data_IF_577208506392
#
_entry.id   IF_577208506392
#
_cell.length_a   1.000
_cell.length_b   1.000
_cell.length_c   1.000
_cell.angle_alpha   90.00
_cell.angle_beta   90.00
_cell.angle_gamma   90.00
#
_symmetry.space_group_name_H-M   'P 1'
#
loop_
_entity.id
_entity.type
_entity.pdbx_description
1 polymer ?
#
# COMPACT_ATOMS: atom_id res chain seq x y z
N UNK A 1 -59.60 60.64 -15.45
CA UNK A 1 -59.37 62.35 -14.49
C UNK A 1 -59.28 61.63 -13.25
N UNK A 2 -57.81 61.89 -12.58
CA UNK A 2 -56.74 62.34 -12.56
C UNK A 2 -55.28 61.50 -12.49
N UNK A 3 -54.93 61.66 -13.09
CA UNK A 3 -53.10 61.52 -13.12
C UNK A 3 -52.94 61.90 -12.21
N UNK A 4 -51.45 61.31 -11.30
CA UNK A 4 -51.19 62.00 -9.95
C UNK A 4 -49.67 60.80 -10.38
N UNK A 5 -48.68 61.55 -11.45
CA UNK A 5 -47.47 61.50 -11.62
C UNK A 5 -46.48 61.59 -10.12
N UNK A 6 -46.08 60.23 -9.91
CA UNK A 6 -45.36 60.37 -8.81
C UNK A 6 -43.63 61.40 -9.34
N UNK A 7 -43.32 61.97 -8.79
CA UNK A 7 -41.70 62.63 -8.88
C UNK A 7 -40.73 61.77 -8.37
N UNK A 8 -39.70 62.32 -9.69
CA UNK A 8 -38.70 61.73 -9.59
C UNK A 8 -37.31 61.88 -8.32
N UNK A 9 -37.54 62.37 -7.48
CA UNK A 9 -36.95 62.30 -6.61
C UNK A 9 -37.02 61.40 -5.76
N UNK A 10 -37.77 60.20 -5.25
CA UNK A 10 -37.36 59.13 -4.43
C UNK A 10 -36.85 58.22 -5.05
N UNK A 11 -36.31 57.75 -5.88
CA UNK A 11 -36.11 56.47 -6.90
C UNK A 11 -34.07 56.79 -6.15
N UNK A 12 -33.85 58.04 -6.63
CA UNK A 12 -32.11 58.36 -6.70
C UNK A 12 -31.85 58.19 -4.87
N UNK A 13 -32.60 58.47 -3.94
CA UNK A 13 -32.28 58.66 -3.25
C UNK A 13 -32.56 57.22 -2.04
N UNK A 14 -33.09 56.35 -2.90
CA UNK A 14 -33.46 54.64 -2.48
C UNK A 14 -31.81 54.02 -3.07
N UNK A 15 -31.17 54.46 -4.42
CA UNK A 15 -30.03 53.82 -4.84
C UNK A 15 -28.96 54.62 -4.23
N UNK A 16 -28.58 55.55 -3.87
CA UNK A 16 -28.11 56.23 -2.58
C UNK A 16 -27.52 55.57 -1.40
N UNK A 17 -28.78 55.03 -0.90
CA UNK A 17 -28.73 53.99 0.22
C UNK A 17 -28.47 52.89 0.08
N UNK A 18 -28.25 51.90 -1.25
CA UNK A 18 -27.89 51.04 -1.35
C UNK A 18 -26.56 50.62 -1.87
N UNK A 19 -25.88 51.66 -1.99
CA UNK A 19 -24.00 52.02 -2.36
C UNK A 19 -23.36 52.07 -1.33
N UNK A 20 -23.79 52.22 0.13
CA UNK A 20 -22.77 53.10 1.27
C UNK A 20 -23.03 51.56 2.60
N UNK A 21 -23.87 50.77 2.43
CA UNK A 21 -23.96 49.67 3.44
C UNK A 21 -23.46 48.42 3.06
N UNK A 22 -22.87 47.81 1.95
CA UNK A 22 -22.34 46.80 1.88
C UNK A 22 -20.50 46.65 1.75
N UNK A 23 -20.10 47.12 3.22
CA UNK A 23 -19.05 47.09 3.04
C UNK A 23 -18.82 45.65 2.76
N UNK A 24 -18.07 45.22 1.55
CA UNK A 24 -17.81 43.76 1.21
C UNK A 24 -16.64 43.55 2.43
N UNK A 25 -16.60 42.74 3.05
CA UNK A 25 -15.78 42.18 4.26
C UNK A 25 -14.46 42.43 3.28
N UNK A 26 -13.44 43.58 4.42
CA UNK A 26 -12.40 43.26 3.78
C UNK A 26 -11.78 42.25 4.27
N UNK A 27 -11.27 41.96 2.85
CA UNK A 27 -10.93 40.44 2.76
C UNK A 27 -9.61 40.57 3.39
N UNK A 28 -9.37 40.46 4.95
CA UNK A 28 -8.52 40.46 5.94
C UNK A 28 -7.34 39.58 4.90
N UNK A 29 -6.13 40.32 4.60
CA UNK A 29 -5.43 39.32 3.57
C UNK A 29 -5.18 38.08 4.79
N UNK A 30 -5.63 36.80 4.00
CA UNK A 30 -5.30 35.55 5.09
C UNK A 30 -4.05 35.40 5.08
N UNK A 31 -3.54 35.21 6.76
CA UNK A 31 -1.87 35.21 7.36
C UNK A 31 -1.78 34.30 6.05
N UNK A 32 -0.72 34.23 5.53
CA UNK A 32 0.12 33.27 4.88
C UNK A 32 0.00 32.12 5.92
N UNK A 33 -0.55 30.85 5.51
CA UNK A 33 -0.45 29.94 6.50
C UNK A 33 1.37 29.19 6.65
N UNK A 34 1.74 29.47 7.93
CA UNK A 34 2.96 28.52 8.63
C UNK A 34 2.50 27.34 9.07
N UNK A 35 3.54 26.47 9.19
CA UNK A 35 3.22 24.88 9.36
C UNK A 35 4.77 24.28 9.94
N UNK A 36 4.32 23.86 10.83
CA UNK A 36 5.60 23.54 11.76
C UNK A 36 5.63 21.87 11.66
N UNK A 37 7.03 21.62 11.14
CA UNK A 37 6.98 20.02 10.96
C UNK A 37 7.59 19.56 11.54
N UNK A 38 7.82 18.37 12.09
CA UNK A 38 8.86 17.84 13.05
C UNK A 38 8.84 16.26 12.53
N UNK A 39 10.42 15.92 12.40
CA UNK A 39 10.34 14.49 11.68
C UNK A 39 11.79 13.48 12.73
N UNK A 40 11.77 12.55 13.25
CA UNK A 40 12.13 11.87 14.18
C UNK A 40 12.26 9.91 14.27
N UNK A 41 13.48 9.83 14.09
CA UNK A 41 12.92 8.23 14.24
C UNK A 41 12.67 7.94 15.64
N UNK A 42 11.99 7.38 16.02
CA UNK A 42 11.81 7.21 17.25
C UNK A 42 12.62 5.96 18.27
N UNK A 43 13.28 5.65 17.33
CA UNK A 43 14.08 3.83 17.56
C UNK A 43 13.18 2.89 18.77
N UNK A 44 12.08 2.86 18.26
CA UNK A 44 11.08 1.86 19.00
C UNK A 44 10.69 2.44 20.21
N UNK A 45 10.56 3.89 20.51
CA UNK A 45 10.26 4.54 21.67
C UNK A 45 11.65 4.25 23.19
N UNK A 46 12.69 3.64 22.35
CA UNK A 46 13.98 3.65 23.14
C UNK A 46 14.94 4.90 23.02
N UNK A 47 15.39 5.21 23.89
CA UNK A 47 16.88 6.24 23.99
C UNK A 47 17.80 5.03 23.33
N UNK A 48 19.22 5.93 23.79
CA UNK A 48 19.88 5.43 22.59
C UNK A 48 20.78 3.79 23.95
N UNK A 49 20.52 3.97 24.68
CA UNK A 49 20.30 3.22 26.07
C UNK A 49 19.66 1.56 26.28
N UNK A 50 18.79 2.06 25.35
CA UNK A 50 17.44 0.75 25.00
C UNK A 50 16.43 0.91 26.29
N UNK A 51 16.37 2.39 27.26
CA UNK A 51 15.52 2.25 28.16
C UNK A 51 13.90 3.03 27.19
N UNK A 52 13.12 3.10 28.09
CA UNK A 52 11.66 3.35 27.27
C UNK A 52 11.90 4.91 27.53
N UNK A 53 11.33 5.67 26.58
CA UNK A 53 11.74 7.15 26.35
C UNK A 53 10.49 7.99 25.93
N UNK A 54 8.95 6.91 25.30
CA UNK A 54 7.82 7.64 25.11
C UNK A 54 7.24 8.76 25.88
N UNK A 55 7.65 8.74 27.07
CA UNK A 55 7.11 10.12 28.33
C UNK A 55 7.59 11.55 27.94
N UNK A 56 9.23 11.00 27.68
CA UNK A 56 9.68 12.35 27.25
C UNK A 56 9.26 12.82 26.04
N UNK A 57 9.37 11.91 24.79
CA UNK A 57 8.61 12.45 23.77
C UNK A 57 7.42 12.94 23.97
N UNK A 58 6.69 12.82 24.70
CA UNK A 58 5.27 13.11 24.76
C UNK A 58 5.41 14.69 25.37
N UNK A 59 6.43 14.81 26.51
CA UNK A 59 6.62 16.00 26.54
C UNK A 59 7.25 16.97 26.10
N UNK A 60 8.42 16.63 25.34
CA UNK A 60 9.30 17.13 24.36
C UNK A 60 7.88 17.64 22.97
N UNK A 61 7.42 17.25 22.36
CA UNK A 61 6.20 17.51 21.60
C UNK A 61 5.37 18.72 22.28
N UNK A 62 4.58 18.41 23.27
CA UNK A 62 4.29 19.50 24.18
C UNK A 62 4.73 20.72 24.34
N UNK A 63 6.11 20.96 24.95
CA UNK A 63 6.49 21.86 24.62
C UNK A 63 7.05 22.36 23.34
N UNK A 64 7.08 22.00 22.17
CA UNK A 64 7.64 22.39 21.00
C UNK A 64 6.21 22.44 20.04
N UNK A 65 5.43 22.03 20.24
CA UNK A 65 3.80 22.11 19.46
C UNK A 65 4.09 22.05 17.97
N UNK A 66 4.37 21.16 17.22
CA UNK A 66 4.64 20.96 16.14
C UNK A 66 3.19 20.78 15.51
N UNK A 67 2.88 21.32 14.19
CA UNK A 67 1.29 20.89 13.63
C UNK A 67 1.64 19.52 13.22
N UNK A 68 2.28 19.44 12.53
CA UNK A 68 2.59 17.74 12.12
C UNK A 68 4.18 17.08 12.60
N UNK A 69 4.35 15.77 13.11
CA UNK A 69 4.59 14.87 13.02
C UNK A 69 4.90 13.58 12.89
N UNK A 70 6.07 13.69 11.47
CA UNK A 70 6.52 12.36 10.95
C UNK A 70 7.53 11.29 11.86
N UNK A 71 6.94 10.08 12.05
CA UNK A 71 7.95 9.19 13.10
C UNK A 71 8.24 8.07 12.16
N UNK A 72 9.26 7.74 12.42
CA UNK A 72 10.07 6.13 12.52
C UNK A 72 10.18 5.17 13.15
N UNK A 73 10.35 4.18 12.81
CA UNK A 73 10.34 2.91 14.11
C UNK A 73 9.05 3.25 15.59
N UNK A 74 8.09 3.38 14.94
CA UNK A 74 7.19 3.09 16.08
C UNK A 74 6.39 2.08 16.33
N UNK A 75 6.94 1.41 17.93
CA UNK A 75 5.71 0.17 18.19
C UNK A 75 4.61 0.67 17.94
N UNK A 76 3.52 -0.58 17.84
CA UNK A 76 1.93 -0.15 17.80
C UNK A 76 1.42 0.18 18.67
N UNK A 77 2.19 -0.53 19.83
CA UNK A 77 2.01 -0.12 21.59
C UNK A 77 1.79 1.15 22.24
N UNK A 78 2.40 2.20 20.99
CA UNK A 78 2.97 3.84 21.44
C UNK A 78 1.46 4.68 21.06
N UNK A 79 0.67 3.53 19.75
CA UNK A 79 -0.49 4.44 19.22
C UNK A 79 -1.22 4.93 20.18
N UNK A 80 -2.17 3.62 21.11
CA UNK A 80 -3.05 4.94 22.13
C UNK A 80 -2.76 5.68 23.03
N UNK A 81 -1.03 5.69 23.85
CA UNK A 81 -0.60 6.62 24.16
C UNK A 81 -0.80 8.19 23.34
N UNK A 82 -0.35 8.14 21.97
CA UNK A 82 -0.58 9.69 21.39
C UNK A 82 -2.07 9.73 20.80
N UNK A 83 -2.84 9.17 20.59
CA UNK A 83 -4.06 9.18 21.15
C UNK A 83 -4.97 9.97 22.18
N UNK A 84 -4.40 9.75 23.42
CA UNK A 84 -4.40 9.76 24.69
C UNK A 84 -4.06 11.70 25.03
N UNK A 85 -2.40 11.79 24.24
CA UNK A 85 -1.91 13.13 24.12
C UNK A 85 -2.96 13.74 23.68
N UNK A 86 -4.00 13.22 22.71
CA UNK A 86 -4.76 14.32 21.61
C UNK A 86 -4.25 14.22 20.20
N UNK A 87 -3.74 13.76 19.80
CA UNK A 87 -2.86 13.67 18.26
C UNK A 87 -4.11 12.97 17.65
N UNK A 88 -4.10 12.71 16.66
CA UNK A 88 -4.72 12.34 15.57
C UNK A 88 -3.37 11.19 14.77
N UNK A 89 -3.74 10.15 14.81
CA UNK A 89 -2.83 9.14 14.47
C UNK A 89 -2.79 8.29 13.45
N UNK A 90 -2.10 8.95 12.30
CA UNK A 90 -2.31 7.59 11.23
C UNK A 90 -1.01 6.60 10.94
N UNK A 91 -0.97 5.61 11.19
CA UNK A 91 0.15 4.27 11.12
C UNK A 91 -0.35 3.91 9.37
N UNK A 92 1.52 3.16 9.78
CA UNK A 92 1.72 2.58 8.11
C UNK A 92 2.57 1.63 9.04
N UNK A 93 2.50 0.40 9.27
CA UNK A 93 3.09 -0.37 10.38
C UNK A 93 3.41 -1.56 8.74
N UNK A 94 4.99 -1.53 9.09
CA UNK A 94 6.30 -2.02 8.37
C UNK A 94 6.42 -3.09 8.43
N UNK A 95 6.55 -3.59 9.39
CA UNK A 95 6.66 -5.13 9.94
C UNK A 95 6.15 -5.20 11.13
N UNK A 96 4.96 -6.47 11.17
CA UNK A 96 3.69 -6.89 11.74
C UNK A 96 4.19 -8.57 12.58
N UNK A 97 4.58 -8.67 13.08
CA UNK A 97 4.88 -9.86 13.79
C UNK A 97 4.09 -10.13 15.26
N UNK A 98 3.37 -11.18 15.59
CA UNK A 98 2.50 -11.49 16.22
C UNK A 98 3.32 -10.69 17.88
N UNK A 99 4.33 -10.36 17.73
CA UNK A 99 4.47 -9.76 19.12
C UNK A 99 5.78 -8.52 19.35
N UNK A 100 6.09 -8.22 18.09
CA UNK A 100 6.87 -7.09 17.68
C UNK A 100 6.31 -6.02 16.26
N UNK A 101 6.01 -5.38 16.44
CA UNK A 101 5.22 -4.22 15.30
C UNK A 101 5.74 -2.89 15.18
N UNK A 102 6.09 -3.14 14.34
CA UNK A 102 6.65 -1.51 14.24
C UNK A 102 6.26 -0.29 12.50
N UNK A 103 6.32 1.05 12.35
CA UNK A 103 6.52 1.26 11.39
C UNK A 103 6.19 2.78 11.63
N UNK A 104 6.12 3.33 10.05
CA UNK A 104 5.69 5.02 10.31
C UNK A 104 4.64 5.59 10.68
N UNK A 105 4.58 6.55 11.68
CA UNK A 105 3.43 7.09 12.28
C UNK A 105 3.22 8.91 11.69
N UNK A 106 2.50 9.52 11.21
CA UNK A 106 2.01 10.69 11.40
C UNK A 106 1.47 10.98 12.94
N UNK A 107 1.21 11.95 13.20
CA UNK A 107 0.54 12.72 14.41
C UNK A 107 0.88 14.11 14.03
N UNK A 108 -0.85 14.72 14.00
CA UNK A 108 -1.54 15.77 13.99
C UNK A 108 -2.73 16.65 14.92
N UNK A 109 -3.13 17.90 15.24
CA UNK A 109 -4.22 18.04 15.88
C UNK A 109 -4.99 18.69 14.80
N UNK A 110 -4.46 18.22 13.64
CA UNK A 110 -4.98 19.02 12.55
C UNK A 110 -6.43 18.19 11.65
N UNK A 111 -6.57 18.89 10.77
CA UNK A 111 -7.61 17.30 10.37
C UNK A 111 -7.01 16.61 9.20
N UNK A 112 -7.35 15.88 9.25
CA UNK A 112 -6.93 14.55 8.09
C UNK A 112 -7.74 14.42 7.03
N UNK A 113 -8.34 15.10 5.64
CA UNK A 113 -8.68 14.72 4.92
C UNK A 113 -9.11 12.96 4.46
N UNK A 114 -7.67 13.08 4.23
CA UNK A 114 -7.32 11.11 3.81
C UNK A 114 -5.62 10.85 4.27
N UNK A 115 -5.80 9.67 4.17
CA UNK A 115 -4.58 9.25 4.47
C UNK A 115 -4.65 7.69 3.76
N UNK A 116 -3.60 7.30 3.45
CA UNK A 116 -3.10 6.17 2.71
C UNK A 116 -1.12 5.49 3.37
N UNK A 117 -1.64 4.06 3.63
CA UNK A 117 -0.02 3.64 3.59
C UNK A 117 0.23 2.92 2.58
N UNK A 118 1.79 2.90 1.79
CA UNK A 118 1.83 2.14 0.90
C UNK A 118 3.50 1.15 1.02
N UNK A 119 3.36 0.35 0.45
CA UNK A 119 4.68 -0.34 0.58
C UNK A 119 5.58 -0.30 -0.39
N UNK A 120 6.88 0.17 -0.01
CA UNK A 120 7.56 0.27 -0.75
C UNK A 120 8.54 -0.98 -1.34
N UNK A 121 8.82 -1.37 -2.70
CA UNK A 121 10.44 -2.16 -3.00
C UNK A 121 11.55 -2.39 -1.78
N UNK A 122 11.18 -3.65 -1.20
CA UNK A 122 12.50 -3.93 -0.34
C UNK A 122 13.18 -4.84 -0.37
N UNK A 123 14.48 -5.54 0.11
CA UNK A 123 14.94 -6.48 0.13
C UNK A 123 15.31 -6.95 1.30
N UNK A 124 15.45 -6.14 2.41
CA UNK A 124 15.35 -6.85 3.39
C UNK A 124 14.17 -6.73 4.94
N UNK A 125 14.39 -5.65 5.63
CA UNK A 125 13.06 -4.97 6.10
C UNK A 125 12.32 -4.36 5.19
N UNK A 126 10.40 -4.99 5.49
CA UNK A 126 9.50 -4.53 4.64
C UNK A 126 9.51 -2.51 5.06
N UNK A 127 9.42 -1.88 4.20
CA UNK A 127 9.64 -0.41 4.15
C UNK A 127 8.26 -0.04 3.51
N UNK A 128 7.67 1.51 3.75
CA UNK A 128 6.33 2.08 3.59
C UNK A 128 6.66 3.91 3.79
N UNK A 129 5.48 3.98 3.08
CA UNK A 129 5.59 5.57 3.19
C UNK A 129 4.07 5.61 3.47
N UNK A 130 4.06 6.82 4.53
CA UNK A 130 2.49 7.60 4.86
C UNK A 130 2.54 8.32 3.88
N UNK A 131 0.93 8.66 2.87
CA UNK A 131 0.34 9.73 2.57
C UNK A 131 -0.44 9.91 3.63
N UNK A 132 -0.65 11.37 3.84
CA UNK A 132 -1.80 12.07 4.33
C UNK A 132 -2.09 13.71 3.84
N UNK A 133 -3.18 13.86 3.38
CA UNK A 133 -3.66 14.94 2.99
C UNK A 133 -4.39 15.72 4.44
N UNK A 134 -3.71 17.27 4.61
CA UNK A 134 -4.39 17.41 5.69
C UNK A 134 -5.05 19.13 5.24
N UNK A 135 -5.78 19.58 6.47
CA UNK A 135 -6.21 20.68 6.14
C UNK A 135 -6.06 21.79 7.27
N UNK A 136 -5.65 22.89 7.00
CA UNK A 136 -5.24 23.54 8.64
C UNK A 136 -6.02 25.38 7.59
N UNK A 137 -6.56 25.70 8.81
CA UNK A 137 -7.08 27.41 8.00
C UNK A 137 -7.93 27.09 6.73
N UNK A 138 -8.92 26.30 6.52
CA UNK A 138 -9.26 26.12 5.33
C UNK A 138 -7.96 25.84 4.03
N UNK A 139 -6.54 25.89 4.44
CA UNK A 139 -6.15 25.22 3.35
C UNK A 139 -5.43 23.95 3.18
N UNK A 140 -5.50 23.16 1.97
CA UNK A 140 -4.99 22.18 2.05
C UNK A 140 -3.47 22.03 1.44
N UNK A 141 -2.60 20.67 2.03
CA UNK A 141 -1.92 20.30 1.46
C UNK A 141 -0.94 18.75 1.40
N UNK A 142 -0.48 17.90 1.78
CA UNK A 142 0.26 16.54 1.38
C UNK A 142 1.49 16.66 1.79
N UNK A 143 1.74 15.70 2.80
CA UNK A 143 2.30 15.00 3.53
C UNK A 143 2.98 13.72 3.04
N UNK A 144 4.33 13.32 3.14
CA UNK A 144 4.79 11.78 2.78
C UNK A 144 5.74 12.07 4.15
N UNK A 145 5.36 10.69 4.81
CA UNK A 145 6.53 10.22 6.20
C UNK A 145 6.87 8.67 5.30
N UNK A 146 8.17 8.56 5.18
CA UNK A 146 8.95 7.56 4.83
C UNK A 146 10.33 6.98 5.65
N UNK A 147 10.72 5.86 5.51
CA UNK A 147 11.94 5.46 5.89
C UNK A 147 12.58 4.32 5.13
N UNK A 148 13.59 4.61 4.66
CA UNK A 148 14.23 3.78 3.75
C UNK A 148 15.40 2.71 3.73
N UNK A 149 15.28 2.16 3.49
CA UNK A 149 16.44 0.93 3.61
C UNK A 149 17.74 1.06 3.56
N UNK A 150 18.59 0.82 3.75
CA UNK A 150 20.36 0.34 3.75
C UNK A 150 20.69 -0.13 2.75
N UNK A 151 20.17 -0.46 1.91
CA UNK A 151 20.88 -0.88 0.61
C UNK A 151 20.70 -0.03 -0.57
N UNK A 152 22.30 0.31 -1.31
CA UNK A 152 21.79 1.37 -2.47
C UNK A 152 21.06 0.45 -3.32
N UNK A 153 21.17 -0.25 -4.19
CA UNK A 153 20.06 -1.14 -4.96
C UNK A 153 18.84 -0.90 -4.65
N UNK A 154 18.53 -1.33 -3.31
CA UNK A 154 17.31 -0.90 -2.36
C UNK A 154 16.92 0.51 -2.24
N UNK A 155 17.61 1.23 -1.95
CA UNK A 155 16.96 2.61 -1.88
C UNK A 155 16.87 3.40 -3.39
N UNK A 156 17.71 2.90 -4.16
CA UNK A 156 17.25 3.12 -5.72
C UNK A 156 15.77 2.48 -6.24
N UNK A 157 15.33 1.87 -5.91
CA UNK A 157 14.25 0.96 -6.19
C UNK A 157 12.92 1.50 -5.80
N UNK A 158 13.50 2.21 -4.26
CA UNK A 158 12.36 2.97 -3.44
C UNK A 158 12.26 4.29 -4.02
N UNK A 159 13.36 5.13 -3.99
CA UNK A 159 13.24 6.37 -4.39
C UNK A 159 12.59 6.69 -5.90
N UNK A 160 12.63 5.61 -7.08
CA UNK A 160 12.44 5.13 -8.66
C UNK A 160 11.01 5.35 -8.05
N UNK A 161 10.33 4.73 -6.99
CA UNK A 161 8.87 4.25 -6.49
C UNK A 161 8.23 5.77 -6.06
N UNK A 162 9.10 6.37 -5.24
CA UNK A 162 8.24 7.62 -4.69
C UNK A 162 8.51 8.55 -5.60
N UNK A 163 9.15 8.33 -6.36
CA UNK A 163 8.80 9.30 -7.60
C UNK A 163 7.68 9.35 -8.29
N UNK A 164 7.72 8.04 -8.65
CA UNK A 164 6.36 7.66 -9.78
C UNK A 164 5.31 8.26 -8.50
N UNK A 165 4.96 8.26 -7.46
CA UNK A 165 4.35 8.52 -7.07
C UNK A 165 3.67 9.88 -6.73
N UNK A 166 4.63 10.39 -6.39
CA UNK A 166 4.89 11.90 -5.86
C UNK A 166 4.26 12.34 -7.31
N UNK A 167 4.66 12.64 -8.65
CA UNK A 167 4.08 12.87 -9.65
C UNK A 167 2.62 12.43 -10.36
N UNK A 168 1.37 11.68 -9.34
CA UNK A 168 0.36 11.28 -9.59
C UNK A 168 -0.32 12.70 -8.22
N UNK A 169 0.32 13.09 -7.32
CA UNK A 169 0.03 13.48 -6.28
C UNK A 169 0.24 15.20 -6.91
N UNK A 170 -1.13 15.64 -6.40
CA UNK A 170 -1.74 17.07 -6.15
C UNK A 170 -0.63 17.85 -5.07
N UNK A 171 0.26 18.80 -5.48
CA UNK A 171 0.80 19.28 -4.52
C UNK A 171 -0.18 20.88 -4.00
N UNK A 172 0.00 20.92 -3.16
CA UNK A 172 1.56 21.48 -2.13
C UNK A 172 1.91 20.13 -1.72
N UNK A 173 3.26 19.41 -1.48
CA UNK A 173 3.87 18.52 -1.27
C UNK A 173 4.77 18.70 -0.51
N UNK A 174 5.14 18.26 0.93
CA UNK A 174 5.87 17.78 2.00
C UNK A 174 6.41 16.52 1.54
N UNK A 175 7.25 16.05 1.83
CA UNK A 175 8.41 14.75 1.77
C UNK A 175 9.14 14.73 2.94
N UNK A 176 9.00 13.90 4.06
CA UNK A 176 10.13 13.95 5.63
C UNK A 176 10.11 12.62 5.95
N UNK A 177 11.13 12.05 6.63
CA UNK A 177 11.50 10.95 7.33
C UNK A 177 13.10 10.53 7.19
N UNK A 178 13.71 9.31 7.92
CA UNK A 178 14.81 8.97 7.55
C UNK A 178 15.06 8.46 6.21
N UNK A 179 15.96 9.13 5.75
CA UNK A 179 16.13 8.53 4.07
C UNK A 179 17.45 7.66 4.44
N UNK A 180 17.76 7.31 5.73
CA UNK A 180 19.33 6.79 5.56
C UNK A 180 20.59 7.13 4.40
N UNK A 181 20.06 8.89 3.81
CA UNK A 181 20.97 9.06 2.77
C UNK A 181 21.61 10.55 3.09
N UNK A 182 22.61 10.98 2.97
CA UNK A 182 23.01 12.49 3.00
C UNK A 182 21.95 13.12 1.47
N UNK A 183 21.60 14.81 1.79
CA UNK A 183 21.47 15.44 1.05
C UNK A 183 22.34 15.36 -0.33
N UNK A 184 23.33 15.28 -0.08
CA UNK A 184 24.25 15.35 -1.33
C UNK A 184 24.26 14.22 -2.01
N UNK A 185 23.73 12.97 -1.64
CA UNK A 185 24.20 11.46 -2.18
C UNK A 185 23.51 11.60 -3.49
N UNK A 186 24.31 11.12 -4.49
CA UNK A 186 24.38 10.35 -6.22
C UNK A 186 22.37 9.94 -6.15
N UNK A 187 22.08 9.31 -5.34
CA UNK A 187 20.79 9.04 -5.38
C UNK A 187 19.22 10.19 -5.51
N UNK A 188 19.91 11.13 -4.80
CA UNK A 188 19.49 12.32 -4.29
C UNK A 188 19.44 13.92 -5.16
N UNK A 189 20.25 13.68 -5.99
CA UNK A 189 21.38 13.99 -6.99
C UNK A 189 19.91 15.16 -7.82
N UNK A 190 19.16 14.11 -8.42
CA UNK A 190 17.67 14.86 -9.25
C UNK A 190 16.50 14.96 -8.50
N UNK A 191 16.44 14.91 -7.03
CA UNK A 191 15.13 14.77 -6.16
C UNK A 191 14.49 16.19 -6.59
N UNK A 192 13.05 15.96 -7.30
CA UNK A 192 12.65 17.35 -7.91
C UNK A 192 12.25 18.73 -6.88
N UNK A 193 12.72 18.14 -5.80
CA UNK A 193 12.19 18.82 -4.27
C UNK A 193 13.26 19.43 -3.24
N UNK A 194 12.68 20.47 -3.01
CA UNK A 194 14.03 21.40 -2.27
C UNK A 194 13.97 20.46 -0.54
N UNK A 195 15.08 20.93 -0.28
CA UNK A 195 15.34 20.50 0.83
C UNK A 195 15.67 21.29 2.21
N UNK A 196 15.37 21.41 2.96
CA UNK A 196 15.02 22.89 3.79
C UNK A 196 16.56 23.36 4.65
N UNK A 197 17.45 22.27 4.86
CA UNK A 197 19.03 22.08 4.99
C UNK A 197 19.85 22.97 3.29
N UNK A 198 19.12 23.29 2.99
CA UNK A 198 19.57 23.63 1.43
C UNK A 198 19.59 25.23 1.74
N UNK A 199 18.97 25.88 2.73
CA UNK A 199 18.64 27.35 3.11
C UNK A 199 19.00 27.38 4.63
N UNK A 200 19.05 26.37 5.16
CA UNK A 200 19.23 26.93 6.78
C UNK A 200 19.98 25.62 6.96
N UNK A 201 21.59 25.67 7.19
CA UNK A 201 22.43 24.46 7.22
C UNK A 201 22.00 24.04 8.83
N UNK A 202 22.22 22.40 8.49
CA UNK A 202 21.49 22.05 8.93
C UNK A 202 22.77 20.95 9.88
N UNK A 203 22.94 20.42 11.27
CA UNK A 203 24.18 19.98 11.76
C UNK A 203 23.67 18.44 11.58
N UNK A 204 24.19 17.32 11.74
CA UNK A 204 23.75 15.86 11.49
C UNK A 204 22.77 15.29 12.65
N UNK A 205 22.13 14.23 12.29
CA UNK A 205 21.31 13.77 13.17
C UNK A 205 21.58 12.41 13.47
N UNK A 206 22.59 11.68 12.75
CA UNK A 206 22.28 10.64 13.30
C UNK A 206 24.26 9.90 13.15
N UNK A 207 24.71 9.47 14.08
CA UNK A 207 23.85 8.72 15.75
C UNK A 207 24.22 9.25 16.79
N UNK A 208 23.02 9.71 17.85
CA UNK A 208 23.29 10.27 18.64
C UNK A 208 24.09 10.09 19.51
N UNK A 209 24.73 10.37 20.92
CA UNK A 209 24.85 11.89 20.84
C UNK A 209 25.88 12.73 19.93
N UNK A 210 26.34 11.71 19.18
CA UNK A 210 27.90 12.70 18.17
C UNK A 210 27.13 12.26 17.49
N UNK A 211 26.57 12.94 16.40
CA UNK A 211 25.83 12.61 14.93
C UNK A 211 26.85 13.08 13.98
N UNK A 212 26.90 12.03 13.19
CA UNK A 212 27.76 12.41 11.75
C UNK A 212 27.42 12.22 10.22
N UNK A 213 25.85 12.04 10.38
CA UNK A 213 24.90 11.73 9.23
C UNK A 213 23.76 13.06 9.42
N UNK A 214 23.54 13.83 8.22
CA UNK A 214 22.19 13.93 8.26
C UNK A 214 21.31 13.43 7.14
N UNK A 215 21.33 12.94 7.89
CA UNK A 215 20.24 11.42 7.03
C UNK A 215 18.27 11.38 7.37
N UNK A 216 17.82 12.36 8.62
CA UNK A 216 16.71 12.82 8.45
C UNK A 216 16.21 13.65 7.98
N UNK A 217 15.33 14.04 6.76
CA UNK A 217 15.23 15.11 5.99
C UNK A 217 14.08 15.95 5.71
N UNK A 218 14.29 17.08 5.89
CA UNK A 218 12.25 17.79 5.08
C UNK A 218 12.81 18.53 3.44
N UNK A 219 11.54 17.85 2.99
CA UNK A 219 11.85 18.19 1.52
C UNK A 219 10.75 18.82 1.53
N UNK A 220 10.51 19.96 0.35
CA UNK A 220 9.59 20.51 0.33
C UNK A 220 9.20 21.18 -1.34
N UNK A 221 7.69 20.52 -2.05
CA UNK A 221 7.86 21.40 -2.85
C UNK A 221 7.56 22.81 -3.46
N UNK A 222 7.54 23.49 -4.55
CA UNK A 222 8.25 24.91 -4.68
C UNK A 222 7.02 25.63 -3.99
N UNK A 223 6.13 25.53 -4.18
CA UNK A 223 4.66 26.08 -3.33
C UNK A 223 5.09 26.65 -2.18
N UNK A 224 6.51 26.01 -1.33
CA UNK A 224 6.25 26.08 0.02
C UNK A 224 8.04 27.42 0.63
N UNK A 225 8.15 28.04 1.20
CA UNK A 225 9.10 28.93 1.75
C UNK A 225 9.47 28.39 2.82
N UNK A 226 10.67 27.90 3.34
CA UNK A 226 11.22 27.41 4.51
C UNK A 226 11.40 29.13 5.42
N UNK A 227 11.05 29.21 6.98
CA UNK A 227 11.16 30.55 7.68
C UNK A 227 12.26 30.08 8.38
N UNK A 228 12.51 29.17 9.04
CA UNK A 228 13.32 28.33 10.08
C UNK A 228 13.41 26.58 10.26
N UNK A 229 14.63 26.37 10.47
CA UNK A 229 15.17 25.13 10.43
C UNK A 229 16.39 24.63 11.40
N UNK A 230 15.99 23.66 12.40
CA UNK A 230 17.00 22.96 13.49
C UNK A 230 17.12 21.94 13.54
N UNK A 231 17.78 21.59 14.27
CA UNK A 231 17.93 20.11 14.84
C UNK A 231 18.48 20.04 15.98
N UNK A 232 17.71 19.36 16.77
CA UNK A 232 17.08 19.64 18.06
C UNK A 232 18.53 18.59 19.05
N UNK A 233 19.08 18.57 19.69
CA UNK A 233 19.77 17.88 20.55
C UNK A 233 19.19 16.96 21.46
N UNK A 234 18.80 15.89 21.47
CA UNK A 234 18.11 15.44 22.07
C UNK A 234 18.31 13.83 22.49
N UNK A 235 18.59 13.37 23.56
CA UNK A 235 18.66 11.90 24.27
C UNK A 235 17.81 10.88 24.11
N UNK A 236 16.77 11.02 23.56
CA UNK A 236 15.67 10.20 23.93
C UNK A 236 15.53 9.46 22.44
N UNK A 237 16.07 9.19 21.54
CA UNK A 237 16.56 8.54 20.39
C UNK A 237 18.04 8.47 20.12
N UNK A 238 18.26 7.38 18.98
CA UNK A 238 19.56 7.70 18.19
C UNK A 238 19.74 8.57 17.03
N UNK A 239 18.46 9.36 17.05
CA UNK A 239 18.50 10.30 16.38
C UNK A 239 18.05 11.30 16.79
N UNK A 240 18.40 12.78 16.42
CA UNK A 240 18.22 14.01 16.88
C UNK A 240 16.47 14.10 16.15
N UNK A 241 15.28 14.81 16.22
CA UNK A 241 14.29 15.53 15.98
C UNK A 241 14.92 16.70 14.78
N UNK A 242 14.74 16.87 13.67
CA UNK A 242 14.56 17.86 13.08
C UNK A 242 13.37 18.56 12.47
N UNK A 243 13.43 19.68 12.85
CA UNK A 243 12.46 20.74 13.23
C UNK A 243 11.94 21.75 11.95
N UNK A 244 11.37 21.99 11.32
CA UNK A 244 10.92 22.90 10.15
C UNK A 244 9.75 23.91 10.10
N UNK A 245 9.86 25.47 10.06
CA UNK A 245 8.87 26.37 9.55
C UNK A 245 8.96 26.31 8.36
N UNK A 246 7.64 26.06 7.73
CA UNK A 246 6.88 26.45 6.21
C UNK A 246 5.78 26.99 6.05
N UNK A 247 6.03 28.61 5.49
CA UNK A 247 5.21 28.79 4.92
C UNK A 247 4.86 28.75 3.57
N UNK A 248 3.20 28.37 3.37
CA UNK A 248 3.04 28.32 2.21
C UNK A 248 2.22 29.67 1.61
N UNK A 249 3.43 29.75 -0.06
CA UNK A 249 3.13 30.85 -0.71
C UNK A 249 2.01 30.91 -1.34
N UNK A 250 1.47 30.05 -1.95
CA UNK A 250 0.28 30.14 -2.67
C UNK A 250 -0.70 28.71 -2.33
N UNK A 251 -1.72 29.51 -1.41
CA UNK A 251 -2.47 28.38 -0.67
C UNK A 251 -3.94 27.32 -1.23
N UNK A 252 -3.70 26.29 -0.96
CA UNK A 252 -4.66 25.65 -2.08
C UNK A 252 -5.73 25.17 -0.87
N UNK A 253 -6.93 26.23 -1.19
CA UNK A 253 -8.20 26.06 -1.09
C UNK A 253 -9.09 24.71 -1.48
N UNK A 254 -8.31 24.08 -2.32
CA UNK A 254 -9.33 22.97 -2.90
C UNK A 254 -9.01 21.90 -2.34
N UNK A 255 -9.65 21.47 -1.66
CA UNK A 255 -9.76 19.28 -0.77
C UNK A 255 -8.86 18.71 -1.59
N UNK A 256 -8.25 18.15 -1.45
CA UNK A 256 -6.66 17.25 -1.75
C UNK A 256 -7.89 15.28 -2.00
N UNK A 257 -8.65 15.20 -2.71
CA UNK A 257 -8.90 13.54 -2.86
C UNK A 257 -8.12 12.74 -3.08
N UNK A 258 -8.32 11.53 -2.77
CA UNK A 258 -7.27 10.40 -3.45
C UNK A 258 -7.20 10.24 -4.07
N UNK A 259 -5.96 10.04 -5.38
CA UNK A 259 -5.96 9.61 -5.87
C UNK A 259 -5.64 7.95 -6.16
N UNK A 260 -5.61 7.44 -7.42
CA UNK A 260 -5.57 6.01 -7.62
C UNK A 260 -3.96 5.97 -7.58
N UNK A 261 -3.19 5.07 -7.20
CA UNK A 261 -2.18 5.28 -7.65
C UNK A 261 -2.19 3.42 -7.92
N UNK A 262 -1.23 3.41 -9.08
CA UNK A 262 -1.13 1.67 -9.11
C UNK A 262 -0.32 0.92 -8.25
N UNK A 263 -0.39 -0.43 -7.80
CA UNK A 263 0.21 -0.95 -7.22
C UNK A 263 1.37 -0.98 -7.75
N UNK A 264 2.46 -0.25 -7.92
CA UNK A 264 3.23 -0.56 -8.83
C UNK A 264 4.52 -1.69 -8.69
N UNK A 265 4.48 -2.27 -7.14
CA UNK A 265 4.79 -3.48 -6.41
C UNK A 265 4.26 -4.70 -7.37
N UNK A 266 3.58 -5.01 -7.97
CA UNK A 266 2.78 -5.81 -8.70
C UNK A 266 2.48 -5.36 -10.10
N UNK A 267 3.56 -5.86 -10.46
CA UNK A 267 3.58 -6.19 -11.80
C UNK A 267 2.58 -7.32 -12.14
N UNK A 268 1.45 -7.00 -12.86
CA UNK A 268 0.46 -7.54 -12.76
C UNK A 268 1.17 -9.18 -13.12
N UNK A 269 1.10 -10.39 -12.43
CA UNK A 269 1.22 -11.43 -12.47
C UNK A 269 0.21 -12.39 -12.38
N UNK A 270 0.72 -13.61 -13.70
CA UNK A 270 -0.18 -14.12 -14.27
C UNK A 270 -0.32 -15.49 -13.88
N UNK A 271 0.77 -15.97 -12.89
CA UNK A 271 0.25 -17.27 -12.01
C UNK A 271 -0.70 -17.30 -11.25
N UNK A 272 -1.71 -16.04 -10.92
CA UNK A 272 -3.10 -16.35 -10.62
C UNK A 272 -3.64 -14.58 -11.01
N UNK A 273 -5.00 -15.35 -10.98
CA UNK A 273 -5.96 -13.70 -11.19
C UNK A 273 -5.66 -12.80 -10.07
N UNK A 274 -5.59 -11.64 -10.14
CA UNK A 274 -5.73 -10.71 -9.11
C UNK A 274 -6.89 -11.04 -8.04
N UNK A 275 -6.76 -11.30 -7.03
CA UNK A 275 -7.97 -11.76 -6.62
C UNK A 275 -8.60 -10.90 -6.11
N UNK A 276 -8.16 -9.29 -6.11
CA UNK A 276 -8.80 -7.99 -5.58
C UNK A 276 -10.11 -7.56 -6.44
N UNK A 277 -10.06 -7.92 -7.53
CA UNK A 277 -10.93 -7.70 -8.41
C UNK A 277 -12.49 -9.17 -9.07
N UNK A 278 -13.76 -8.95 -8.76
CA UNK A 278 -14.57 -9.99 -9.63
C UNK A 278 -13.88 -10.12 -10.93
N UNK A 279 -14.40 -11.76 -11.31
CA UNK A 279 -13.61 -12.34 -12.49
C UNK A 279 -14.73 -13.54 -12.95
N UNK A 280 -14.50 -13.90 -13.95
CA UNK A 280 -15.39 -14.63 -14.56
C UNK A 280 -13.72 -15.80 -15.60
N UNK A 281 -13.97 -17.24 -15.35
CA UNK A 281 -13.01 -18.00 -15.49
C UNK A 281 -14.20 -19.27 -16.21
N UNK A 282 -13.62 -20.04 -17.30
CA UNK A 282 -14.12 -20.96 -18.33
C UNK A 282 -12.89 -21.56 -18.89
N UNK A 283 -12.98 -22.75 -18.28
CA UNK A 283 -11.99 -23.78 -18.75
C UNK A 283 -12.41 -25.04 -20.32
N UNK A 284 -11.88 -25.16 -20.99
CA UNK A 284 -12.38 -26.27 -21.65
C UNK A 284 -10.89 -27.28 -22.19
N UNK A 285 -10.92 -28.45 -21.90
CA UNK A 285 -10.03 -29.44 -21.56
C UNK A 285 -9.95 -30.67 -22.68
N UNK A 286 -8.84 -31.55 -23.18
CA UNK A 286 -8.76 -32.79 -23.40
C UNK A 286 -7.72 -33.76 -22.25
N UNK A 287 -8.21 -34.96 -21.99
CA UNK A 287 -7.58 -35.76 -21.30
C UNK A 287 -7.43 -36.62 -21.97
N UNK A 288 -6.03 -37.36 -22.21
CA UNK A 288 -6.27 -38.88 -22.79
C UNK A 288 -5.28 -39.74 -22.16
N UNK A 289 -5.94 -40.86 -21.67
CA UNK A 289 -5.68 -42.11 -20.66
C UNK A 289 -5.69 -42.99 -21.74
N UNK A 290 -4.96 -44.15 -20.87
CA UNK A 290 -4.41 -45.33 -21.61
C UNK A 290 -5.73 -45.87 -22.26
N UNK A 291 -7.05 -45.29 -21.26
CA UNK A 291 -8.57 -46.25 -21.58
C UNK A 291 -9.22 -45.43 -22.65
N UNK A 292 -8.87 -43.93 -22.85
CA UNK A 292 -9.68 -42.96 -24.12
C UNK A 292 -9.63 -41.86 -23.85
N UNK A 293 -10.17 -40.41 -24.32
CA UNK A 293 -10.52 -39.47 -24.33
C UNK A 293 -11.55 -38.79 -23.73
N UNK A 294 -11.14 -38.36 -23.22
CA UNK A 294 -12.42 -37.65 -22.33
C UNK A 294 -12.01 -36.26 -21.91
N UNK A 295 -13.17 -35.48 -22.51
CA UNK A 295 -13.52 -34.13 -22.43
C UNK A 295 -13.54 -33.05 -20.69
N UNK A 296 -12.77 -32.19 -20.40
CA UNK A 296 -12.47 -31.92 -19.62
C UNK A 296 -13.12 -30.15 -19.66
N UNK A 297 -14.38 -29.51 -18.70
CA UNK A 297 -14.43 -27.64 -18.55
C UNK A 297 -14.45 -27.68 -16.88
N UNK A 298 -14.66 -26.55 -16.88
CA UNK A 298 -14.70 -25.47 -15.23
C UNK A 298 -15.07 -24.20 -15.72
N UNK A 299 -16.05 -24.16 -14.97
CA UNK A 299 -16.30 -22.26 -14.90
C UNK A 299 -16.11 -22.05 -13.34
N UNK A 300 -15.42 -20.46 -13.14
CA UNK A 300 -14.95 -20.33 -11.77
C UNK A 300 -15.89 -18.69 -11.67
N UNK A 301 -16.05 -18.48 -10.76
CA UNK A 301 -16.30 -16.89 -10.46
C UNK A 301 -16.66 -16.88 -9.47
N UNK A 302 -15.74 -15.68 -9.17
CA UNK A 302 -15.62 -14.96 -7.82
C UNK A 302 -16.35 -13.67 -7.61
N UNK A 303 -17.67 -13.32 -6.78
CA UNK A 303 -18.22 -12.15 -6.33
C UNK A 303 -17.48 -11.25 -6.20
N UNK A 304 -16.82 -10.82 -5.10
CA UNK A 304 -16.11 -9.70 -4.48
C UNK A 304 -14.70 -10.31 -2.88
N UNK A 305 -13.60 -10.75 -3.99
CA UNK A 305 -12.40 -11.22 -3.12
C UNK A 305 -12.98 -12.02 -1.94
N UNK A 306 -13.72 -12.57 -1.80
CA UNK A 306 -14.18 -13.03 -0.27
C UNK A 306 -15.82 -14.84 -0.74
N UNK A 307 -16.26 -14.33 -1.80
CA UNK A 307 -16.78 -15.60 -2.15
C UNK A 307 -16.55 -16.29 -3.93
N UNK A 308 -16.25 -17.26 -3.88
CA UNK A 308 -16.43 -17.91 -5.28
C UNK A 308 -17.42 -19.38 -5.10
N UNK A 309 -17.89 -19.53 -6.51
CA UNK A 309 -18.50 -20.55 -7.21
C UNK A 309 -17.93 -21.57 -8.79
N UNK A 310 -17.47 -22.37 -8.30
CA UNK A 310 -16.82 -23.38 -9.53
C UNK A 310 -17.67 -24.07 -9.78
N UNK A 311 -18.23 -24.65 -10.71
CA UNK A 311 -18.31 -25.94 -11.16
C UNK A 311 -17.16 -26.18 -12.35
N UNK A 312 -17.20 -27.91 -12.38
CA UNK A 312 -15.96 -28.40 -13.08
C UNK A 312 -16.64 -29.77 -13.52
N UNK A 313 -16.66 -30.57 -14.48
CA UNK A 313 -16.64 -31.70 -14.99
C UNK A 313 -15.52 -32.24 -15.85
N UNK A 314 -14.53 -33.27 -14.98
CA UNK A 314 -13.43 -34.22 -15.12
C UNK A 314 -13.50 -34.84 -16.52
N UNK A 315 -14.68 -35.25 -17.33
CA UNK A 315 -14.81 -36.15 -18.22
C UNK A 315 -15.96 -37.40 -18.00
N UNK A 316 -16.35 -37.51 -16.50
CA UNK A 316 -17.14 -38.24 -15.55
C UNK A 316 -18.27 -37.88 -15.07
N UNK A 317 -18.27 -36.63 -14.15
CA UNK A 317 -19.48 -36.07 -13.07
C UNK A 317 -18.97 -34.92 -13.22
N UNK A 318 -20.40 -33.79 -13.20
CA UNK A 318 -20.29 -32.27 -12.58
C UNK A 318 -19.75 -32.34 -10.96
N UNK A 319 -18.88 -31.52 -10.86
CA UNK A 319 -18.90 -31.31 -9.53
C UNK A 319 -19.31 -29.53 -9.36
N UNK A 320 -20.02 -29.45 -8.29
CA UNK A 320 -20.09 -27.93 -7.87
C UNK A 320 -19.28 -27.46 -6.45
N UNK A 321 -18.65 -26.58 -6.41
CA UNK A 321 -17.92 -26.11 -5.31
C UNK A 321 -18.19 -24.22 -5.04
N UNK A 322 -18.69 -24.23 -3.78
CA UNK A 322 -18.46 -23.22 -2.90
C UNK A 322 -17.76 -23.00 -2.45
N UNK A 323 -16.92 -21.64 -2.24
CA UNK A 323 -15.98 -21.64 -0.88
C UNK A 323 -15.90 -19.80 -1.03
N UNK A 324 -15.04 -19.59 0.34
CA UNK A 324 -14.66 -18.74 0.48
C UNK A 324 -12.52 -17.98 0.39
N UNK A 325 -12.65 -16.41 0.32
CA UNK A 325 -11.31 -16.51 -0.15
C UNK A 325 -10.92 -15.07 0.52
N UNK A 326 -9.83 -15.12 1.22
CA UNK A 326 -9.32 -14.44 2.42
C UNK A 326 -7.65 -14.02 1.75
N UNK A 327 -7.56 -12.82 1.51
CA UNK A 327 -5.89 -12.17 1.21
C UNK A 327 -5.39 -11.65 2.31
N UNK A 328 -4.00 -12.47 2.35
CA UNK A 328 -3.21 -11.98 3.30
C UNK A 328 -2.29 -11.20 2.55
N UNK A 329 -1.37 -9.90 2.91
CA UNK A 329 0.03 -9.64 2.67
C UNK A 329 0.98 -9.73 3.49
N UNK A 330 1.47 -10.96 3.52
CA UNK A 330 2.74 -11.84 4.10
C UNK A 330 3.60 -10.58 4.31
N UNK A 331 4.00 -9.66 3.38
CA UNK A 331 4.94 -8.77 3.55
C UNK A 331 4.51 -7.69 4.86
N UNK A 332 3.44 -7.43 4.94
CA UNK A 332 3.07 -6.73 6.71
C UNK A 332 3.38 -7.82 8.07
N UNK A 333 3.08 -9.13 7.78
CA UNK A 333 3.24 -9.86 8.79
C UNK A 333 4.55 -10.98 9.28
N UNK A 334 5.51 -10.70 8.08
CA UNK A 334 6.51 -12.02 7.88
C UNK A 334 7.60 -11.46 7.79
N UNK A 335 8.25 -10.32 7.32
CA UNK A 335 8.75 -9.31 6.89
C UNK A 335 10.20 -9.23 7.22
N UNK A 336 10.06 -9.22 8.64
CA UNK A 336 11.46 -9.35 9.70
C UNK A 336 11.95 -10.72 9.43
N UNK A 337 11.30 -11.68 9.34
CA UNK A 337 11.50 -13.36 9.12
C UNK A 337 11.61 -13.72 7.42
N UNK A 338 12.05 -12.27 7.13
CA UNK A 338 12.26 -12.75 5.16
C UNK A 338 11.29 -13.35 4.46
N UNK A 339 10.41 -13.86 5.23
CA UNK A 339 9.23 -14.53 4.48
C UNK A 339 8.26 -13.28 4.04
N UNK A 340 8.02 -13.03 2.45
CA UNK A 340 7.43 -11.97 1.77
C UNK A 340 6.44 -12.90 0.73
N UNK A 341 5.19 -11.79 0.68
CA UNK A 341 4.69 -12.28 -0.50
C UNK A 341 3.02 -12.12 -0.21
N UNK A 342 2.21 -12.50 -0.79
CA UNK A 342 0.87 -12.42 -0.30
C UNK A 342 0.26 -13.54 -0.51
N UNK A 343 -0.82 -13.98 0.76
CA UNK A 343 -1.17 -15.71 0.68
C UNK A 343 -2.57 -15.30 0.27
N UNK A 344 -2.72 -16.01 -0.68
CA UNK A 344 -4.67 -16.25 -1.02
C UNK A 344 -5.08 -17.90 0.08
N UNK A 345 -6.00 -17.16 0.83
CA UNK A 345 -6.49 -18.23 1.89
C UNK A 345 -7.87 -18.54 1.06
N UNK A 346 -7.86 -20.08 1.12
CA UNK A 346 -9.51 -20.52 0.57
C UNK A 346 -9.71 -21.39 1.85
N UNK A 347 -11.29 -21.34 1.57
CA UNK A 347 -12.00 -22.72 1.90
C UNK A 347 -12.96 -23.06 1.33
N UNK A 348 -13.21 -24.45 0.78
CA UNK A 348 -14.91 -24.11 0.14
C UNK A 348 -14.97 -25.82 0.25
N UNK A 349 -16.52 -26.11 0.06
CA UNK A 349 -17.44 -26.85 0.29
C UNK A 349 -17.61 -27.64 -1.14
N UNK A 350 -17.55 -29.04 -1.89
CA UNK A 350 -17.70 -29.07 -2.95
C UNK A 350 -18.45 -30.45 -2.87
N UNK A 351 -19.32 -30.80 -3.76
CA UNK A 351 -20.23 -31.70 -4.02
C UNK A 351 -20.25 -32.73 -5.34
N UNK A 352 -20.55 -33.39 -5.76
CA UNK A 352 -20.90 -34.13 -7.08
C UNK A 352 -22.34 -35.32 -6.66
N UNK A 353 -22.48 -35.78 -7.71
CA UNK A 353 -23.82 -36.97 -7.16
C UNK A 353 -23.50 -37.97 -6.44
N UNK A 354 -22.45 -38.64 -6.38
CA UNK A 354 -22.08 -40.11 -6.06
C UNK A 354 -21.86 -40.03 -4.41
N UNK A 355 -20.89 -38.54 -4.48
CA UNK A 355 -19.88 -38.81 -3.23
C UNK A 355 -20.86 -37.85 -1.87
N UNK A 356 -20.79 -38.11 -1.00
CA UNK A 356 -20.34 -37.17 0.41
C UNK A 356 -20.12 -35.75 -0.33
N UNK A 357 -20.55 -34.63 0.33
CA UNK A 357 -19.33 -32.96 0.29
C UNK A 357 -18.46 -33.53 1.21
N UNK A 358 -17.18 -32.66 0.25
CA UNK A 358 -16.20 -32.47 0.67
C UNK A 358 -15.50 -31.23 1.04
N UNK A 359 -15.15 -31.11 2.13
CA UNK A 359 -14.26 -29.85 2.16
C UNK A 359 -13.20 -29.67 1.86
N UNK A 360 -12.39 -28.44 1.42
CA UNK A 360 -11.18 -28.25 1.05
C UNK A 360 -10.43 -26.75 1.36
N UNK A 361 -9.65 -26.97 2.15
CA UNK A 361 -8.87 -25.78 2.33
C UNK A 361 -7.26 -25.42 1.93
N UNK A 362 -7.22 -24.77 1.39
CA UNK A 362 -6.04 -24.69 0.67
C UNK A 362 -5.34 -22.81 0.95
N UNK A 363 -4.15 -22.78 0.84
CA UNK A 363 -2.73 -21.69 1.11
C UNK A 363 -1.88 -21.28 -0.48
N UNK A 364 -2.27 -20.54 -1.12
CA UNK A 364 -1.78 -20.31 -2.32
C UNK A 364 -0.54 -18.71 -1.23
N UNK A 365 0.80 -19.02 -2.06
CA UNK A 365 1.78 -18.14 -1.30
C UNK A 365 2.47 -17.75 -2.64
N UNK A 366 2.52 -15.98 -2.48
CA UNK A 366 3.20 -15.68 -3.73
C UNK A 366 4.54 -15.51 -3.35
N UNK A 367 5.69 -15.92 -3.40
CA UNK A 367 7.01 -15.55 -2.82
C UNK A 367 7.35 -14.20 -3.13
N UNK A 368 7.30 -14.05 -4.85
CA UNK A 368 7.72 -12.75 -5.47
C UNK A 368 7.28 -12.86 -7.00
N UNK A 369 7.35 -12.39 -8.15
CA UNK A 369 7.35 -12.05 -9.50
C UNK A 369 7.05 -13.23 -10.09
N UNK A 370 8.40 -13.96 -9.58
CA UNK A 370 8.38 -15.12 -10.53
C UNK A 370 8.00 -16.73 -10.14
N UNK A 371 7.85 -16.42 -8.59
CA UNK A 371 7.48 -18.19 -7.40
C UNK A 371 6.22 -17.56 -6.72
N UNK A 372 5.61 -19.15 -6.88
CA UNK A 372 4.65 -19.57 -6.09
C UNK A 372 4.63 -20.64 -5.89
N UNK A 373 3.86 -21.03 -4.05
CA UNK A 373 3.59 -22.27 -3.96
C UNK A 373 2.43 -22.17 -3.65
N UNK A 374 1.20 -23.57 -3.89
CA UNK A 374 -0.13 -23.92 -3.33
C UNK A 374 0.03 -25.01 -2.38
N UNK A 375 -0.63 -24.87 -1.46
CA UNK A 375 -0.83 -26.21 -0.32
C UNK A 375 -2.27 -26.37 -0.19
N UNK A 376 -3.31 -27.11 -0.30
CA UNK A 376 -4.26 -27.74 -0.40
C UNK A 376 -4.16 -29.25 0.48
N UNK A 377 -5.14 -28.82 1.18
CA UNK A 377 -5.88 -30.06 1.90
C UNK A 377 -7.55 -30.45 1.92
N UNK A 378 -7.70 -31.54 1.76
CA UNK A 378 -9.18 -31.91 1.32
C UNK A 378 -10.02 -32.97 2.15
N UNK A 379 -11.26 -33.35 2.63
CA UNK A 379 -11.69 -34.32 3.37
C UNK A 379 -12.49 -35.14 2.50
N UNK A 380 -11.36 -36.14 1.95
CA UNK A 380 -12.47 -37.15 0.86
C UNK A 380 -12.80 -38.40 1.50
N UNK A 381 -13.53 -39.54 1.08
CA UNK A 381 -13.61 -40.52 1.72
C UNK A 381 -12.86 -41.65 2.23
N UNK A 382 -11.99 -41.75 0.96
CA UNK A 382 -10.79 -42.40 1.50
C UNK A 382 -9.80 -41.75 2.20
N UNK A 383 -10.31 -40.85 3.15
CA UNK A 383 -8.69 -39.95 4.12
C UNK A 383 -8.93 -38.70 3.56
N UNK A 384 -7.76 -37.95 4.22
CA UNK A 384 -7.31 -36.68 3.90
C UNK A 384 -6.38 -36.68 2.16
N UNK A 385 -6.45 -35.98 1.48
CA UNK A 385 -5.87 -35.67 0.23
C UNK A 385 -5.33 -34.26 0.70
N UNK A 386 -3.48 -34.71 0.59
CA UNK A 386 -2.90 -33.15 0.71
C UNK A 386 -2.24 -33.03 -0.75
N UNK A 387 -2.24 -32.22 -1.47
CA UNK A 387 -1.49 -31.33 -2.69
C UNK A 387 -0.96 -30.35 -2.25
N UNK A 388 0.81 -30.26 -2.85
CA UNK A 388 1.43 -29.18 -3.21
C UNK A 388 1.95 -29.04 -4.52
N UNK A 389 1.58 -27.64 -5.09
CA UNK A 389 2.05 -27.36 -6.32
C UNK A 389 2.80 -26.08 -6.15
N UNK A 390 3.88 -26.28 -7.25
CA UNK A 390 4.88 -25.24 -7.24
C UNK A 390 5.07 -24.34 -8.72
N UNK A 391 4.61 -23.26 -8.26
CA UNK A 391 4.56 -22.22 -9.96
C UNK A 391 5.44 -21.38 -10.11
N UNK A 392 6.06 -21.39 -10.93
CA UNK A 392 7.48 -20.72 -11.98
C UNK A 392 7.25 -19.95 -13.02
N UNK A 393 7.34 -18.80 -13.27
CA UNK A 393 7.16 -17.77 -14.47
C UNK A 393 8.67 -17.43 -15.20
N UNK A 394 9.56 -18.38 -15.98
CA UNK A 394 10.98 -18.10 -16.30
C UNK A 394 10.46 -16.64 -16.88
N UNK A 395 9.70 -16.28 -18.00
CA UNK A 395 9.36 -14.88 -18.54
C UNK A 395 8.08 -14.78 -18.34
N UNK A 396 7.90 -13.70 -19.02
CA UNK A 396 6.39 -13.16 -18.33
C UNK A 396 5.25 -13.68 -19.60
N UNK A 397 4.56 -14.01 -19.63
CA UNK A 397 3.28 -15.22 -20.30
C UNK A 397 3.59 -16.53 -20.59
N UNK A 398 4.75 -16.98 -19.48
CA UNK A 398 5.26 -18.56 -19.37
C UNK A 398 4.67 -19.15 -18.33
N UNK A 399 4.34 -20.20 -18.00
CA UNK A 399 4.29 -20.40 -16.42
C UNK A 399 4.66 -22.25 -16.69
N UNK A 400 5.73 -22.51 -15.45
CA UNK A 400 5.65 -24.18 -15.32
C UNK A 400 4.90 -24.46 -14.09
N UNK A 401 4.72 -25.51 -13.94
CA UNK A 401 4.47 -25.93 -12.54
C UNK A 401 4.56 -27.38 -12.42
N UNK A 402 4.74 -27.61 -11.05
CA UNK A 402 4.92 -29.06 -10.23
C UNK A 402 3.85 -29.39 -9.34
N UNK A 403 3.46 -30.54 -9.72
CA UNK A 403 2.30 -30.59 -8.71
C UNK A 403 2.45 -31.98 -8.15
N UNK A 404 2.37 -32.28 -6.66
CA UNK A 404 2.38 -33.57 -6.09
C UNK A 404 1.20 -33.64 -4.86
N UNK A 405 1.17 -35.15 -4.63
CA UNK A 405 -0.31 -35.30 -3.82
C UNK A 405 0.26 -36.21 -3.09
N UNK A 406 -0.40 -36.84 -1.66
CA UNK A 406 -0.13 -37.84 -1.08
C UNK A 406 -0.65 -39.30 -1.20
N UNK A 407 -1.73 -39.32 -2.85
CA UNK A 407 -1.62 -40.26 -3.33
C UNK A 407 -0.33 -41.08 -4.40
N UNK A 408 0.29 -40.40 -4.36
CA UNK A 408 1.63 -40.56 -4.67
C UNK A 408 1.62 -39.83 -6.63
N UNK A 409 0.66 -38.99 -6.62
CA UNK A 409 0.70 -38.58 -7.81
C UNK A 409 1.27 -37.25 -8.02
N UNK A 410 1.88 -37.02 -9.71
CA UNK A 410 2.66 -36.04 -10.13
C UNK A 410 2.45 -35.60 -11.09
N UNK A 411 2.55 -34.08 -11.48
CA UNK A 411 1.77 -33.70 -12.29
C UNK A 411 2.81 -32.43 -13.31
N UNK A 412 3.45 -32.54 -14.10
CA UNK A 412 3.99 -31.30 -14.62
C UNK A 412 3.63 -30.56 -16.00
N UNK A 413 3.66 -28.95 -15.37
CA UNK A 413 2.35 -28.61 -16.12
C UNK A 413 3.38 -27.20 -17.20
N UNK A 414 3.01 -26.90 -18.09
CA UNK A 414 3.26 -25.70 -19.11
C UNK A 414 1.94 -24.90 -19.65
N UNK A 415 2.52 -23.83 -19.47
CA UNK A 415 0.75 -22.74 -19.85
C UNK A 415 1.58 -21.53 -20.40
N UNK A 416 1.14 -21.31 -21.38
CA UNK A 416 1.58 -19.70 -22.28
C UNK A 416 0.32 -19.04 -22.29
N UNK A 417 0.53 -17.63 -21.92
CA UNK A 417 -0.93 -16.48 -22.12
C UNK A 417 -0.72 -16.07 -23.12
N UNK A 418 -0.79 -16.30 -24.58
CA UNK A 418 -0.74 -15.33 -25.85
C UNK A 418 -1.40 -13.93 -25.51
N UNK A 419 -2.40 -14.31 -25.28
CA UNK A 419 -3.58 -12.66 -24.78
C UNK A 419 -3.39 -12.81 -22.99
N UNK A 420 -3.60 -11.69 -22.42
CA UNK A 420 -4.29 -11.07 -21.25
C UNK A 420 -5.33 -12.03 -20.93
N UNK A 421 -6.54 -12.56 -21.22
CA UNK A 421 -7.74 -13.13 -20.73
C UNK A 421 -7.45 -14.70 -21.16
N UNK A 422 -6.35 -15.12 -21.52
CA UNK A 422 -6.20 -16.25 -22.15
C UNK A 422 -5.22 -17.16 -21.53
N UNK A 423 -4.68 -18.41 -21.61
CA UNK A 423 -4.31 -19.01 -21.22
C UNK A 423 -4.08 -20.90 -22.32
N UNK A 424 -2.91 -20.79 -22.52
CA UNK A 424 -3.18 -22.70 -22.94
C UNK A 424 -2.02 -23.44 -22.40
N UNK A 425 -2.31 -24.70 -21.67
CA UNK A 425 -2.13 -25.27 -20.82
C UNK A 425 -1.95 -26.65 -21.28
N UNK A 426 -0.76 -27.47 -20.98
CA UNK A 426 -0.58 -28.69 -21.34
C UNK A 426 0.65 -29.18 -20.00
N UNK A 427 -0.30 -30.49 -19.75
CA UNK A 427 0.08 -30.86 -18.74
C UNK A 427 0.47 -32.75 -18.87
N UNK A 428 1.30 -33.28 -17.93
CA UNK A 428 1.68 -34.29 -18.27
C UNK A 428 1.80 -34.82 -16.71
N UNK A 429 1.19 -36.09 -16.65
CA UNK A 429 1.27 -36.77 -14.95
C UNK A 429 0.44 -38.29 -14.88
N UNK A 430 0.80 -38.35 -13.46
CA UNK A 430 0.26 -39.66 -13.16
C UNK A 430 -0.44 -39.48 -11.67
N UNK A 431 -2.00 -40.31 -12.31
CA UNK A 431 -2.75 -40.36 -11.22
C UNK A 431 -2.78 -41.92 -11.25
N UNK A 432 -2.80 -42.34 -9.42
CA UNK A 432 -2.57 -43.68 -9.21
C UNK A 432 -1.58 -44.24 -10.22
N UNK A 433 -2.10 -45.33 -10.93
CA UNK A 433 -1.22 -46.19 -11.91
C UNK A 433 -1.62 -45.95 -13.01
N UNK A 434 -2.56 -44.72 -13.90
CA UNK A 434 -2.63 -44.09 -14.97
C UNK A 434 -1.83 -42.91 -15.66
N UNK A 435 -1.20 -42.87 -16.45
CA UNK A 435 -0.67 -41.81 -17.18
C UNK A 435 -1.67 -40.80 -17.89
N UNK A 436 -1.38 -39.28 -17.49
CA UNK A 436 -2.39 -38.62 -18.27
C UNK A 436 -2.05 -37.28 -18.48
N UNK A 437 -2.35 -37.19 -20.11
CA UNK A 437 -1.78 -36.15 -20.95
C UNK A 437 -2.99 -35.08 -21.08
N UNK A 438 -2.94 -33.78 -20.40
CA UNK A 438 -4.09 -32.78 -20.68
C UNK A 438 -3.88 -31.96 -21.53
N UNK A 439 -4.37 -31.19 -22.44
CA UNK A 439 -4.48 -30.21 -22.81
C UNK A 439 -5.46 -28.80 -23.02
N UNK A 440 -5.66 -27.95 -22.61
CA UNK A 440 -6.74 -27.22 -22.54
C UNK A 440 -6.17 -25.56 -22.70
N UNK A 441 -7.78 -24.71 -22.60
CA UNK A 441 -7.84 -23.27 -23.14
C UNK A 441 -8.40 -22.98 -21.99
N UNK A 442 -7.91 -21.71 -21.48
CA UNK A 442 -8.85 -20.77 -20.08
C UNK A 442 -8.63 -19.45 -20.83
N UNK A 443 -10.16 -19.03 -20.35
CA UNK A 443 -10.51 -17.61 -20.67
C UNK A 443 -10.70 -16.72 -19.54
N UNK A 444 -10.47 -16.11 -19.08
CA UNK A 444 -10.49 -15.17 -18.07
C UNK A 444 -11.06 -13.77 -18.25
N UNK A 445 -12.26 -13.54 -17.40
CA UNK A 445 -13.17 -12.20 -18.12
C UNK A 445 -13.47 -11.40 -16.93
N UNK A 446 -12.98 -9.95 -17.14
CA UNK A 446 -13.12 -8.85 -16.66
C UNK A 446 -11.91 -8.84 -15.11
N UNK A 447 -11.06 -10.17 -15.49
CA UNK A 447 -9.65 -10.05 -14.59
C UNK A 447 -9.11 -8.51 -15.03
N UNK A 448 -8.69 -7.94 -13.62
CA UNK A 448 -7.67 -6.61 -14.38
C UNK A 448 -6.79 -6.80 -15.76
N UNK A 449 -6.91 -6.22 -16.59
CA UNK A 449 -6.17 -7.04 -18.00
C UNK A 449 -4.20 -6.46 -17.33
N UNK A 450 -3.87 -7.66 -17.26
CA UNK A 450 -2.18 -7.26 -17.82
C UNK A 450 -1.47 -6.27 -18.06
N UNK A 451 -1.88 -4.71 -18.12
CA UNK A 451 -1.75 -3.89 -18.71
C UNK A 451 -0.63 -2.99 -18.49
N UNK A 452 0.44 -3.51 -19.52
CA UNK A 452 1.88 -2.37 -20.16
C UNK A 452 2.35 -1.79 -19.06
#
# INVERSE_FOLDING_TARGET
>A
MFSKKMKPAGILLLIGLLLNGVAAPSLRAESPLAVTVMTLNLHNGKDRDGAPNLERFLELIDVRQPDLIALQEVERSHVQSFEAAGYRVVTGMNANLPFFRFGNVILTKHRIVYHRHLYLPSNREQRGINEVALEINGRYFRVINLHLGLGRAEQKQQLDEILKITRLLPEPLIITGDFNLEPSHDLLKNFPYQHVGAVFPLPATFPAPNPRYLIDLIWYSPHWRPLAAEVLSWDGSDHFPVIAQLELKEPSTVPLTAVAIPDFTRENNPLLPDPGEPFFEIGVGVNRTKTGTEITGDALFTWDQKLFLDGSYDGRKPVCTLGINRIFDLRDYFSLMGARGKALWSFSVSKTEDLKPWYTWSQYYRWNSRWGTKLAASTRENGPKWILEELYLPVPNYRCSLKLDTEKSWEIGFAVSPLKNQAFEIKWGKKAEDEIFSAGWHWSFNSPAVIE
#
